data_IF_470688183282
#
_entry.id   IF_470688183282
#
_cell.length_a   1.000
_cell.length_b   1.000
_cell.length_c   1.000
_cell.angle_alpha   90.00
_cell.angle_beta   90.00
_cell.angle_gamma   90.00
#
_symmetry.space_group_name_H-M   'P 1'
#
loop_
_entity.id
_entity.type
_entity.pdbx_description
1 polymer ?
#
# COMPACT_ATOMS: atom_id res chain seq x y z
N UNK A 1 7.91 6.74 -11.04
CA UNK A 1 6.45 7.13 -11.14
C UNK A 1 6.19 6.61 -12.23
N UNK A 2 7.10 5.62 -13.29
CA UNK A 2 6.76 4.80 -14.22
C UNK A 2 6.42 3.46 -13.48
N UNK A 3 5.85 2.06 -14.53
CA UNK A 3 5.08 1.00 -14.30
C UNK A 3 6.47 -0.18 -13.89
N UNK A 4 6.94 -0.96 -13.25
CA UNK A 4 7.66 -1.93 -13.13
C UNK A 4 6.88 -3.14 -13.00
N UNK A 5 5.73 -3.74 -13.56
CA UNK A 5 5.44 -5.02 -13.55
C UNK A 5 4.49 -4.99 -11.92
N UNK A 6 4.77 -6.03 -11.22
CA UNK A 6 4.17 -6.96 -10.42
C UNK A 6 4.39 -6.69 -8.79
N UNK A 7 5.14 -4.99 -9.04
CA UNK A 7 4.82 -4.47 -7.40
C UNK A 7 3.78 -3.06 -7.62
N UNK A 8 3.62 -2.69 -8.95
CA UNK A 8 2.83 -1.15 -8.90
C UNK A 8 1.43 -2.00 -9.90
N UNK A 9 0.63 -0.74 -9.88
CA UNK A 9 -0.53 -0.94 -10.22
C UNK A 9 -0.90 -0.43 -11.57
N UNK A 10 -1.09 -0.94 -12.57
CA UNK A 10 -1.08 -0.49 -13.81
C UNK A 10 -1.91 0.80 -13.81
N UNK A 11 -2.79 0.32 -13.73
CA UNK A 11 -4.67 1.19 -13.71
C UNK A 11 -3.92 3.16 -13.46
N UNK A 12 -3.52 3.12 -12.38
CA UNK A 12 -2.43 4.33 -11.59
C UNK A 12 -1.55 4.77 -12.90
N UNK A 13 -0.87 3.86 -13.27
CA UNK A 13 0.11 4.55 -14.29
C UNK A 13 -0.24 4.70 -15.44
N UNK A 14 -1.24 3.99 -16.38
CA UNK A 14 -2.27 4.72 -17.10
C UNK A 14 -2.50 6.33 -16.74
N UNK A 15 -3.51 6.05 -15.94
CA UNK A 15 -3.74 7.47 -15.81
C UNK A 15 -2.52 8.56 -15.72
N UNK A 16 -1.32 8.25 -14.65
CA UNK A 16 -0.53 9.22 -14.96
C UNK A 16 0.23 9.08 -16.41
N UNK A 17 0.13 8.24 -17.41
CA UNK A 17 0.66 8.67 -18.49
C UNK A 17 -0.24 9.52 -19.46
N UNK A 18 -1.49 9.25 -19.56
CA UNK A 18 -2.56 9.91 -20.07
C UNK A 18 -2.33 11.66 -19.65
N UNK A 19 -2.18 11.60 -18.36
CA UNK A 19 -1.93 13.11 -18.22
C UNK A 19 -0.99 13.40 -18.42
N UNK A 20 0.32 12.81 -18.46
CA UNK A 20 1.94 13.18 -18.94
C UNK A 20 1.99 13.59 -21.18
N UNK A 21 1.05 12.34 -21.50
CA UNK A 21 0.45 12.62 -22.64
C UNK A 21 -0.38 14.08 -23.22
N UNK A 22 -1.33 14.45 -22.50
CA UNK A 22 -1.85 15.48 -22.64
C UNK A 22 -1.10 17.09 -21.97
N UNK A 23 -0.42 16.69 -21.14
CA UNK A 23 0.44 17.86 -20.98
C UNK A 23 1.85 17.94 -22.06
N UNK A 24 2.15 16.88 -22.64
CA UNK A 24 2.73 17.12 -24.24
C UNK A 24 2.17 17.28 -24.89
N UNK A 25 1.02 17.67 -25.25
CA UNK A 25 0.42 17.70 -26.29
C UNK A 25 0.32 16.84 -27.44
N UNK A 26 0.48 15.84 -27.12
CA UNK A 26 0.75 14.21 -27.73
C UNK A 26 -1.35 14.16 -28.50
N UNK A 27 -1.04 13.60 -29.74
CA UNK A 27 -2.49 13.44 -29.84
C UNK A 27 -3.27 12.01 -29.02
N UNK A 28 -4.42 12.45 -28.34
CA UNK A 28 -5.16 11.63 -27.53
C UNK A 28 -5.60 10.37 -28.53
N UNK A 29 -4.86 9.59 -29.26
CA UNK A 29 -4.99 8.37 -30.32
C UNK A 29 -4.70 7.07 -29.55
N UNK A 30 -4.88 6.12 -29.65
CA UNK A 30 -3.83 4.90 -29.88
C UNK A 30 -2.85 4.44 -29.90
N UNK A 31 -2.76 5.08 -31.54
CA UNK A 31 -1.57 4.85 -32.22
C UNK A 31 -0.45 5.86 -31.43
N UNK A 32 -0.70 7.56 -31.25
CA UNK A 32 -0.18 8.20 -30.30
C UNK A 32 0.51 7.19 -28.88
N UNK A 33 -0.22 6.81 -28.45
CA UNK A 33 0.08 6.31 -27.32
C UNK A 33 0.82 5.05 -26.96
N UNK A 34 0.53 4.23 -28.40
CA UNK A 34 1.39 2.74 -28.78
C UNK A 34 2.66 3.37 -28.86
N UNK A 35 3.26 4.65 -29.33
CA UNK A 35 4.25 4.59 -29.82
C UNK A 35 5.11 5.43 -28.53
N UNK A 36 4.15 5.83 -27.55
CA UNK A 36 5.08 6.28 -26.14
C UNK A 36 5.07 5.55 -24.83
N UNK A 37 4.39 4.40 -25.39
CA UNK A 37 4.03 3.47 -24.58
C UNK A 37 5.19 3.16 -23.48
N UNK A 38 6.28 2.66 -24.33
CA UNK A 38 7.59 2.44 -23.35
C UNK A 38 7.83 3.45 -22.33
N UNK A 39 7.31 4.18 -22.65
CA UNK A 39 8.21 5.85 -21.66
C UNK A 39 7.51 5.67 -20.32
N UNK A 40 6.19 4.94 -20.27
CA UNK A 40 5.66 4.62 -19.14
C UNK A 40 6.19 3.22 -18.12
N UNK A 41 7.04 2.25 -18.76
CA UNK A 41 7.58 1.48 -18.31
C UNK A 41 9.05 1.18 -17.60
N UNK A 42 9.38 0.38 -16.63
CA UNK A 42 10.64 0.20 -16.16
C UNK A 42 10.90 -1.22 -15.95
N UNK A 43 12.59 -1.41 -15.77
CA UNK A 43 12.19 -2.59 -14.93
C UNK A 43 11.79 -3.88 -15.50
N UNK A 44 11.34 -5.01 -15.31
CA UNK A 44 10.55 -5.82 -15.32
C UNK A 44 9.44 -6.20 -16.72
N UNK A 45 8.69 -4.73 -16.48
CA UNK A 45 7.73 -4.49 -17.42
C UNK A 45 8.25 -3.84 -18.73
N UNK A 46 9.31 -3.06 -18.54
CA UNK A 46 9.95 -2.59 -19.92
C UNK A 46 10.64 -4.17 -20.51
N UNK A 47 11.52 -4.82 -19.75
CA UNK A 47 11.71 -5.72 -20.24
C UNK A 47 10.88 -6.90 -21.03
N UNK A 48 9.78 -6.74 -20.91
CA UNK A 48 8.73 -7.59 -21.40
C UNK A 48 8.25 -7.18 -22.33
N UNK A 49 7.92 -5.80 -22.33
CA UNK A 49 7.22 -4.72 -23.54
C UNK A 49 8.27 -5.31 -24.94
N UNK A 50 9.75 -4.88 -24.63
CA UNK A 50 10.68 -4.85 -25.89
C UNK A 50 11.10 -7.04 -26.44
N UNK A 51 10.62 -8.20 -25.43
CA UNK A 51 10.93 -8.94 -25.92
C UNK A 51 9.51 -9.73 -26.31
N UNK A 52 8.06 -9.08 -25.77
CA UNK A 52 7.29 -9.85 -26.08
C UNK A 52 6.18 -8.83 -26.66
N UNK A 53 6.22 -7.64 -26.72
CA UNK A 53 5.22 -6.57 -27.53
C UNK A 53 5.71 -5.77 -28.73
N UNK A 54 6.61 -5.09 -28.61
CA UNK A 54 7.70 -4.47 -29.27
C UNK A 54 7.64 -4.88 -30.59
N UNK A 55 7.55 -4.16 -31.80
CA UNK A 55 7.46 -4.74 -33.75
C UNK A 55 5.91 -5.78 -34.00
N UNK A 56 5.02 -5.53 -32.90
CA UNK A 56 4.31 -6.76 -33.56
C UNK A 56 3.19 -5.98 -33.65
N UNK A 57 3.21 -4.81 -33.78
CA UNK A 57 1.76 -3.99 -34.77
C UNK A 57 1.08 -3.90 -33.59
N UNK A 58 0.86 -4.40 -32.67
CA UNK A 58 -0.47 -4.31 -31.78
C UNK A 58 -0.78 -2.47 -31.36
N UNK A 59 -1.99 -2.30 -31.67
CA UNK A 59 -2.97 -1.32 -30.71
C UNK A 59 -2.65 -1.00 -29.57
N UNK A 60 -2.48 0.02 -28.93
CA UNK A 60 -2.30 0.48 -28.07
C UNK A 60 -2.74 -0.14 -26.40
N UNK A 61 -4.30 -0.81 -26.69
CA UNK A 61 -5.40 -1.16 -26.36
C UNK A 61 -5.15 -3.05 -25.84
N UNK A 62 -4.26 -3.16 -26.88
CA UNK A 62 -4.11 -5.10 -26.68
C UNK A 62 -2.61 -5.50 -26.12
N UNK A 63 -1.28 -4.35 -26.47
CA UNK A 63 -0.46 -3.70 -25.35
C UNK A 63 -0.44 -3.84 -23.96
N UNK A 64 -1.22 -2.67 -23.77
CA UNK A 64 -1.57 -2.69 -22.07
C UNK A 64 -2.78 -4.22 -21.52
N UNK A 65 -3.97 -5.05 -22.20
CA UNK A 65 -3.81 -6.05 -22.13
C UNK A 65 -3.04 -6.87 -22.07
N UNK A 66 -1.97 -7.66 -22.91
CA UNK A 66 -1.23 -8.59 -22.72
C UNK A 66 0.30 -8.13 -21.51
N UNK A 67 0.21 -6.84 -21.05
CA UNK A 67 0.97 -6.37 -19.75
C UNK A 67 -0.04 -6.32 -18.93
N UNK A 68 -1.05 -6.42 -18.77
CA UNK A 68 -2.32 -6.92 -17.92
C UNK A 68 -1.99 -8.34 -17.21
N UNK A 69 -1.90 -9.36 -18.15
CA UNK A 69 -2.34 -10.34 -18.26
C UNK A 69 -0.85 -11.05 -17.43
N UNK A 70 -0.04 -10.45 -17.81
CA UNK A 70 1.47 -10.54 -17.99
C UNK A 70 1.63 -10.43 -16.04
N UNK A 71 1.32 -9.27 -15.78
CA UNK A 71 1.64 -9.03 -14.61
C UNK A 71 0.59 -9.00 -13.66
N UNK A 72 -0.68 -8.57 -13.49
CA UNK A 72 -1.85 -8.51 -12.77
C UNK A 72 -2.85 -10.12 -12.80
N UNK A 73 -1.87 -11.40 -12.63
CA UNK A 73 -2.39 -12.53 -12.52
C UNK A 73 -3.56 -12.79 -11.54
N UNK A 74 -4.47 -13.86 -11.72
CA UNK A 74 -5.13 -13.97 -10.98
C UNK A 74 -4.46 -14.76 -9.80
N UNK A 75 -3.66 -15.82 -9.66
CA UNK A 75 -2.82 -15.76 -8.60
C UNK A 75 -2.14 -14.78 -8.02
N UNK A 76 -1.85 -13.24 -8.22
CA UNK A 76 -1.56 -12.42 -7.45
C UNK A 76 -2.59 -11.97 -6.90
N UNK A 77 -3.39 -11.88 -7.95
CA UNK A 77 -4.57 -11.12 -7.06
C UNK A 77 -5.21 -11.95 -5.69
N UNK A 78 -5.31 -13.04 -5.57
CA UNK A 78 -5.66 -14.27 -4.71
C UNK A 78 -4.09 -13.65 -3.63
N UNK A 79 -3.16 -13.85 -4.04
CA UNK A 79 -1.62 -13.64 -2.88
C UNK A 79 -2.43 -11.78 -2.40
N UNK A 80 -2.43 -10.97 -2.99
CA UNK A 80 -2.72 -9.75 -2.53
C UNK A 80 -3.53 -9.81 -1.62
N UNK A 81 -4.95 -10.53 -2.18
CA UNK A 81 -6.25 -10.57 -0.78
C UNK A 81 -5.46 -10.96 0.03
N UNK A 82 -4.78 -12.42 0.04
CA UNK A 82 -4.32 -13.20 1.47
C UNK A 82 -3.60 -11.78 1.91
N UNK A 83 -2.59 -11.66 1.93
CA UNK A 83 -1.56 -10.48 2.31
C UNK A 83 -2.75 -9.20 2.70
N UNK A 84 -4.05 -8.50 1.90
CA UNK A 84 -4.77 -7.87 2.83
C UNK A 84 -5.40 -8.57 4.11
N UNK A 85 -5.87 -9.73 4.00
CA UNK A 85 -6.59 -10.56 5.34
C UNK A 85 -5.46 -10.65 6.59
N UNK A 86 -4.30 -10.51 6.25
CA UNK A 86 -3.61 -11.51 6.87
C UNK A 86 -3.01 -9.85 8.15
N UNK A 87 -2.70 -8.93 7.24
CA UNK A 87 -1.29 -8.03 7.75
C UNK A 87 -2.22 -7.40 8.64
N UNK A 88 -1.59 -7.18 9.54
CA UNK A 88 -1.98 -6.75 10.98
C UNK A 88 -0.94 -6.02 11.80
N UNK A 89 -1.26 -5.30 12.95
CA UNK A 89 -0.25 -4.61 13.69
C UNK A 89 0.68 -5.67 14.77
N UNK A 90 -0.30 -6.61 15.04
CA UNK A 90 0.34 -8.11 16.04
C UNK A 90 1.52 -8.57 15.08
N UNK A 91 0.88 -9.13 13.45
CA UNK A 91 2.23 -10.35 12.62
C UNK A 91 3.27 -8.73 12.23
N UNK A 92 3.20 -8.03 11.99
CA UNK A 92 3.93 -6.51 11.91
C UNK A 92 5.08 -6.67 13.12
N UNK A 93 4.56 -6.73 14.22
CA UNK A 93 5.50 -6.58 15.59
C UNK A 93 6.29 -7.82 15.72
N UNK A 94 5.79 -8.94 15.52
CA UNK A 94 6.46 -10.13 15.51
C UNK A 94 7.31 -10.33 14.44
N UNK A 95 7.51 -9.89 13.51
CA UNK A 95 8.57 -9.92 12.23
C UNK A 95 9.29 -8.89 12.51
N UNK A 96 8.98 -7.90 12.95
CA UNK A 96 9.86 -6.51 13.11
C UNK A 96 10.45 -6.34 14.16
N UNK A 97 11.09 -7.68 14.96
CA UNK A 97 11.30 -7.58 16.61
C UNK A 97 12.20 -6.36 17.01
N UNK A 98 12.83 -5.31 16.19
CA UNK A 98 13.86 -4.27 16.97
C UNK A 98 13.16 -3.24 16.63
N UNK A 99 11.98 -2.52 16.06
CA UNK A 99 10.88 -1.52 15.38
C UNK A 99 10.06 -1.51 16.83
N UNK A 100 9.67 -0.03 17.36
CA UNK A 100 8.89 0.11 17.76
C UNK A 100 7.56 0.35 17.64
N UNK A 101 6.11 -0.04 18.20
CA UNK A 101 4.57 0.14 18.13
C UNK A 101 4.40 0.96 16.83
N UNK A 102 4.77 2.01 17.25
CA UNK A 102 4.71 3.34 16.09
C UNK A 102 5.39 3.06 14.82
N UNK A 103 6.53 2.76 15.19
CA UNK A 103 7.44 1.74 13.68
C UNK A 103 6.54 0.63 13.06
N UNK A 104 6.08 -0.23 13.32
CA UNK A 104 5.69 -0.94 13.04
C UNK A 104 3.82 -0.85 12.63
N UNK A 105 3.37 0.21 13.43
CA UNK A 105 2.40 0.77 12.62
C UNK A 105 2.44 0.88 11.56
N UNK A 106 3.32 1.77 11.02
CA UNK A 106 3.64 2.60 9.83
C UNK A 106 4.12 1.42 9.20
N UNK A 107 4.85 0.90 9.21
CA UNK A 107 5.15 -0.03 8.58
C UNK A 107 4.04 -1.13 8.00
N UNK A 108 2.91 -2.14 8.75
CA UNK A 108 1.54 -1.99 8.44
C UNK A 108 0.84 -1.36 7.41
N UNK A 109 0.39 0.16 8.27
CA UNK A 109 -0.63 0.65 7.52
C UNK A 109 0.07 1.22 5.90
N UNK A 110 1.78 1.26 5.30
CA UNK A 110 2.12 1.41 4.29
C UNK A 110 2.12 0.04 2.98
N UNK A 111 2.12 -1.11 3.78
CA UNK A 111 2.11 -2.59 3.34
C UNK A 111 0.28 -2.66 3.18
N UNK A 112 -0.25 -2.24 3.95
CA UNK A 112 -2.10 -2.04 3.63
C UNK A 112 -2.27 -1.05 2.04
N UNK A 113 -2.10 0.28 2.13
CA UNK A 113 -1.78 0.63 1.10
C UNK A 113 -0.77 0.32 -0.29
N UNK A 114 -0.09 -0.38 -0.04
CA UNK A 114 -0.19 -1.15 -1.26
C UNK A 114 -0.55 -2.29 -1.88
N UNK A 115 -1.03 -2.82 -1.01
CA UNK A 115 -1.90 -4.10 -1.19
C UNK A 115 -3.34 -3.54 -1.98
N UNK A 116 -3.56 -2.11 -0.83
CA UNK A 116 -4.86 -2.40 -2.00
C UNK A 116 -4.93 -1.64 -3.29
N UNK A 117 -4.13 -0.49 -3.37
CA UNK A 117 -3.73 -1.05 -4.71
C UNK A 117 -3.80 -1.70 -5.82
N UNK A 118 -3.07 -2.62 -5.22
CA UNK A 118 -2.99 -3.85 -6.47
C UNK A 118 -4.70 -4.76 -6.42
N UNK A 119 -5.48 -4.45 -5.86
CA UNK A 119 -6.60 -5.02 -5.19
C UNK A 119 -7.65 -3.94 -6.42
N UNK A 120 -9.25 -4.87 -6.53
CA UNK A 120 -10.44 -4.49 -7.52
C UNK A 120 -10.54 -3.12 -6.87
N UNK A 121 -11.64 -2.78 -7.82
CA UNK A 121 -12.43 -1.19 -7.66
C UNK A 121 -13.02 -1.49 -6.15
N UNK A 122 -13.65 -2.76 -5.64
CA UNK A 122 -13.85 -2.69 -4.52
C UNK A 122 -13.53 -2.39 -3.40
N UNK A 123 -11.88 -2.40 -3.53
CA UNK A 123 -10.97 -2.30 -2.35
C UNK A 123 -10.65 -0.82 -2.50
N UNK A 124 -11.03 -0.18 -3.41
CA UNK A 124 -10.14 1.69 -3.61
C UNK A 124 -10.77 2.53 -2.79
N UNK A 125 -11.68 2.45 -1.87
CA UNK A 125 -12.53 3.10 -1.00
C UNK A 125 -11.62 3.12 0.22
N UNK A 126 -11.59 4.43 0.66
CA UNK A 126 -10.88 5.04 1.79
C UNK A 126 -11.46 4.32 3.10
N UNK A 127 -12.90 4.46 3.20
CA UNK A 127 -13.74 3.53 3.98
C UNK A 127 -13.39 1.87 4.06
N UNK A 128 -12.84 1.39 2.91
CA UNK A 128 -12.61 -0.07 3.13
C UNK A 128 -11.10 -0.25 3.63
N UNK A 129 -10.13 0.75 3.34
CA UNK A 129 -9.05 0.86 4.30
C UNK A 129 -8.81 1.00 5.66
N UNK A 130 -10.09 2.35 6.14
CA UNK A 130 -10.22 2.96 7.26
C UNK A 130 -10.74 1.27 8.29
N UNK A 131 -11.48 0.37 7.70
CA UNK A 131 -12.36 -0.21 8.48
C UNK A 131 -11.28 -1.88 8.14
N UNK A 132 -10.95 -1.85 7.53
CA UNK A 132 -9.28 -2.91 7.61
C UNK A 132 -8.38 -2.47 8.48
N UNK A 133 -7.99 -1.08 8.83
CA UNK A 133 -7.09 -0.52 9.62
C UNK A 133 -7.64 -0.92 11.16
N UNK A 134 -8.73 -0.79 11.10
CA UNK A 134 -9.80 -1.03 12.72
C UNK A 134 -9.35 -2.21 12.76
N UNK A 135 -9.34 -2.98 12.23
CA UNK A 135 -9.45 -4.43 12.10
C UNK A 135 -8.15 -5.06 12.25
N UNK A 136 -7.02 -4.73 11.68
CA UNK A 136 -5.74 -4.98 11.78
C UNK A 136 -5.04 -4.34 13.03
N UNK A 137 -5.92 -3.32 13.82
CA UNK A 137 -4.78 -3.04 15.31
C UNK A 137 -5.81 -3.47 15.94
N UNK A 138 -7.24 -4.14 16.12
CA UNK A 138 -7.77 -4.71 17.35
C UNK A 138 -7.07 -5.44 18.36
N UNK A 139 -6.41 -6.01 17.75
CA UNK A 139 -5.66 -7.25 18.74
C UNK A 139 -4.66 -6.56 19.69
N UNK A 140 -4.11 -4.93 19.40
CA UNK A 140 -3.26 -4.51 19.90
C UNK A 140 -3.59 -3.61 21.21
N UNK A 141 -3.61 -3.94 22.32
CA UNK A 141 -3.71 -3.04 23.53
C UNK A 141 -3.45 -1.62 23.18
N UNK A 142 -2.16 -1.06 22.40
CA UNK A 142 -2.22 0.22 22.56
C UNK A 142 -2.94 1.21 21.75
N UNK A 143 -3.95 0.17 20.94
CA UNK A 143 -4.53 0.72 19.66
C UNK A 143 -6.26 0.85 19.91
N UNK A 144 -6.32 0.34 21.73
CA UNK A 144 -7.65 -0.08 22.10
C UNK A 144 -8.78 0.87 21.91
N UNK A 145 -7.63 2.08 22.49
CA UNK A 145 -9.28 3.34 22.58
C UNK A 145 -9.60 3.79 21.28
N UNK A 146 -8.42 4.30 20.56
CA UNK A 146 -8.74 4.49 19.15
C UNK A 146 -9.49 3.11 17.99
N UNK A 147 -9.12 2.13 18.45
CA UNK A 147 -10.29 1.12 17.94
C UNK A 147 -11.66 0.81 18.19
N UNK A 148 -11.94 1.19 19.43
CA UNK A 148 -13.11 1.05 20.18
C UNK A 148 -14.46 2.03 19.84
N UNK A 149 -13.89 2.53 19.35
CA UNK A 149 -14.39 4.07 18.61
C UNK A 149 -14.10 5.22 17.99
N UNK A 150 -13.42 4.29 17.07
CA UNK A 150 -12.74 4.65 15.49
C UNK A 150 -13.15 6.06 14.55
N UNK A 151 -12.53 7.13 14.64
CA UNK A 151 -12.72 8.11 14.04
C UNK A 151 -13.73 8.02 12.98
N UNK A 152 -14.55 8.67 12.06
CA UNK A 152 -15.45 8.75 11.10
C UNK A 152 -14.28 8.76 9.53
N UNK A 153 -13.02 9.21 9.39
CA UNK A 153 -12.12 9.44 8.61
C UNK A 153 -10.74 8.91 8.23
N UNK A 154 -10.48 8.32 7.58
CA UNK A 154 -9.24 7.35 7.36
C UNK A 154 -8.25 8.63 8.08
N UNK A 155 -7.78 9.36 7.91
CA UNK A 155 -6.85 10.32 8.75
C UNK A 155 -7.08 10.50 10.32
N UNK A 156 -8.35 10.73 10.87
CA UNK A 156 -9.14 10.50 12.10
C UNK A 156 -8.53 9.60 12.55
N UNK A 157 -8.68 8.40 12.26
CA UNK A 157 -8.31 6.78 12.76
C UNK A 157 -6.89 6.96 12.93
N UNK A 158 -5.69 7.44 11.77
CA UNK A 158 -4.61 7.14 11.73
C UNK A 158 -4.45 8.04 12.38
N UNK A 159 -4.77 9.27 13.04
CA UNK A 159 -3.98 10.79 13.87
C UNK A 159 -4.12 9.60 15.63
N UNK A 160 -5.43 8.99 15.68
CA UNK A 160 -5.98 8.43 16.92
C UNK A 160 -4.85 7.29 17.33
N UNK A 161 -4.52 6.53 16.45
CA UNK A 161 -3.87 5.41 16.48
C UNK A 161 -2.32 5.41 17.11
N UNK A 162 -1.96 6.53 16.13
CA UNK A 162 -0.36 7.40 16.74
C UNK A 162 -0.51 8.11 18.02
N UNK A 163 -2.02 8.53 18.33
CA UNK A 163 -1.85 9.66 19.55
C UNK A 163 -2.08 8.15 20.98
N UNK A 164 -2.66 7.21 21.05
CA UNK A 164 -2.64 5.83 21.46
C UNK A 164 -1.13 5.04 21.91
N UNK A 165 -0.84 4.81 20.71
CA UNK A 165 0.43 4.37 20.68
C UNK A 165 1.20 5.01 21.40
N UNK A 166 1.77 6.68 21.11
CA UNK A 166 2.49 7.55 21.68
C UNK A 166 1.99 7.55 22.81
N UNK A 167 0.55 7.78 23.89
CA UNK A 167 0.52 7.83 24.78
C UNK A 167 0.74 6.70 25.66
N UNK A 168 0.62 5.53 25.62
CA UNK A 168 0.89 4.42 25.92
C UNK A 168 2.23 3.84 26.22
N UNK A 169 3.09 4.35 25.60
CA UNK A 169 4.21 4.46 25.14
C UNK A 169 5.63 5.24 26.51
N UNK A 170 4.95 6.56 26.42
CA UNK A 170 5.08 7.04 27.82
C UNK A 170 4.41 6.89 29.37
N UNK A 171 3.11 6.35 29.08
CA UNK A 171 2.82 5.74 30.62
C UNK A 171 3.73 4.72 30.58
N UNK A 172 4.51 3.41 29.99
CA UNK A 172 4.42 2.18 30.20
C UNK A 172 6.48 3.12 30.66
N UNK A 173 6.74 3.74 29.77
CA UNK A 173 8.29 4.83 30.20
C UNK A 173 7.92 5.43 32.20
N UNK A 174 7.15 6.16 31.70
CA UNK A 174 6.81 6.82 33.21
C UNK A 174 6.82 5.31 34.73
N UNK A 175 6.09 4.30 34.04
CA UNK A 175 6.18 3.04 35.20
C UNK A 175 7.36 2.42 35.33
N UNK A 176 8.28 2.21 34.22
CA UNK A 176 9.39 1.91 34.34
C UNK A 176 10.70 2.88 35.59
N UNK A 177 10.36 4.13 35.08
CA UNK A 177 11.38 4.94 35.96
C UNK A 177 10.66 5.05 37.61
N UNK A 178 9.59 5.16 37.44
CA UNK A 178 9.03 4.56 39.42
C UNK A 178 9.27 3.70 40.04
N UNK A 179 9.58 2.26 39.11
CA UNK A 179 9.93 1.47 40.06
C UNK A 179 11.32 1.02 40.36
N UNK A 180 12.17 1.49 38.93
CA UNK A 180 13.10 2.23 39.64
C UNK A 180 14.02 2.46 40.97
N UNK A 181 13.08 3.96 40.99
CA UNK A 181 13.25 4.53 41.99
C UNK A 181 12.63 4.12 42.93
N UNK A 182 12.05 3.46 42.97
CA UNK A 182 11.54 2.35 44.59
C UNK A 182 12.77 1.31 45.05
N UNK A 183 13.41 0.55 44.01
CA UNK A 183 14.09 -0.57 44.36
C UNK A 183 15.29 0.11 44.70
N UNK A 184 15.38 1.31 44.58
CA UNK A 184 16.94 2.08 44.81
C UNK A 184 16.84 2.63 46.40
N UNK A 185 15.80 2.55 47.06
CA UNK A 185 15.56 3.42 48.38
C UNK A 185 15.03 2.16 49.34
N UNK A 186 15.41 0.66 49.28
CA UNK A 186 15.78 -0.05 49.62
C UNK A 186 16.38 -0.67 50.38
#
# INVERSE_FOLDING_TARGET
>A
MLYSGASDNLELKLQIFYDLCSKAELPQTPEAFGQVSSTMLKVDARDYYYDSISGRGLIFDAMVLQTREHFETAERRQHLLSLWNITSLRSTMKLKKNKSIAESFEIMFRELQRVQRGLGDEYKSENTLRDRIVNACRDVKDCAFATFKPAPTLEGLVADIWSAILTSARISEYNKSSFYNRDSAN
#
